data_IF_989922091558
#
_entry.id   IF_989922091558
#
_cell.length_a   1.000
_cell.length_b   1.000
_cell.length_c   1.000
_cell.angle_alpha   90.00
_cell.angle_beta   90.00
_cell.angle_gamma   90.00
#
_symmetry.space_group_name_H-M   'P 1'
#
loop_
_entity.id
_entity.type
_entity.pdbx_description
1 polymer ?
#
# COMPACT_ATOMS: atom_id res chain seq x y z
N UNK A 1 -2.74 -18.74 7.41
CA UNK A 1 -3.77 -18.16 7.28
C UNK A 1 -4.17 -17.48 8.02
N UNK A 2 -4.29 -16.40 8.63
CA UNK A 2 -4.55 -15.20 9.92
C UNK A 2 -5.80 -14.42 9.12
N UNK A 3 -6.89 -14.84 8.95
CA UNK A 3 -7.85 -14.58 8.71
C UNK A 3 -8.90 -13.30 9.62
N UNK A 4 -8.70 -13.47 10.53
CA UNK A 4 -9.02 -13.21 12.35
C UNK A 4 -8.90 -13.46 13.15
N UNK A 5 -8.77 -12.61 14.25
CA UNK A 5 -7.98 -12.57 15.61
C UNK A 5 -9.62 -12.86 16.41
N UNK A 6 -9.47 -14.12 17.13
CA UNK A 6 -10.70 -14.69 18.01
C UNK A 6 -10.18 -13.78 19.53
N UNK A 7 -11.44 -13.29 20.11
CA UNK A 7 -11.49 -12.94 21.79
C UNK A 7 -12.71 -14.13 22.73
N UNK A 8 -12.37 -14.41 23.42
CA UNK A 8 -12.78 -15.41 23.75
C UNK A 8 -13.70 -15.04 24.92
N UNK A 9 -15.07 -14.89 25.20
CA UNK A 9 -15.88 -14.00 26.45
C UNK A 9 -16.66 -15.01 27.04
N UNK A 10 -16.66 -15.58 27.90
CA UNK A 10 -17.52 -16.46 28.96
C UNK A 10 -18.84 -15.20 29.81
N UNK A 11 -19.76 -15.24 29.32
CA UNK A 11 -20.91 -14.94 30.41
C UNK A 11 -21.75 -16.03 30.57
N UNK A 12 -22.35 -16.20 31.74
CA UNK A 12 -23.13 -17.53 31.64
C UNK A 12 -23.19 -18.50 31.46
N UNK A 13 -21.97 -19.34 31.15
CA UNK A 13 -21.41 -20.59 30.81
C UNK A 13 -21.69 -20.75 29.47
N UNK A 14 -21.69 -19.50 28.45
CA UNK A 14 -21.84 -19.54 27.05
C UNK A 14 -20.19 -18.92 27.00
N UNK A 15 -19.97 -19.67 25.71
CA UNK A 15 -18.34 -19.19 24.79
C UNK A 15 -18.73 -18.47 24.04
N UNK A 16 -19.00 -17.18 23.67
CA UNK A 16 -19.02 -15.86 22.87
C UNK A 16 -17.70 -16.02 22.07
N UNK A 17 -17.39 -16.04 20.36
CA UNK A 17 -16.20 -16.24 20.29
C UNK A 17 -16.54 -14.83 18.93
N UNK A 18 -16.10 -13.91 19.05
CA UNK A 18 -15.33 -12.49 18.45
C UNK A 18 -14.70 -12.35 17.23
N UNK A 19 -15.03 -12.47 16.16
CA UNK A 19 -13.83 -12.84 14.88
C UNK A 19 -13.53 -11.23 14.42
N UNK A 20 -12.13 -10.78 14.36
CA UNK A 20 -12.60 -9.26 13.74
C UNK A 20 -11.49 -9.66 12.81
N UNK A 21 -11.92 -8.35 11.70
CA UNK A 21 -11.64 -8.63 10.07
C UNK A 21 -10.19 -7.98 10.16
N UNK A 22 -9.01 -8.42 10.54
CA UNK A 22 -7.98 -8.02 11.35
C UNK A 22 -7.46 -7.47 10.20
N UNK A 23 -7.39 -7.89 8.50
CA UNK A 23 -7.38 -6.79 7.09
C UNK A 23 -7.69 -5.66 6.85
N UNK A 24 -9.14 -5.43 7.08
CA UNK A 24 -10.23 -4.26 7.28
C UNK A 24 -9.32 -3.34 8.53
N UNK A 25 -9.26 -3.78 9.63
CA UNK A 25 -9.12 -3.12 10.98
C UNK A 25 -7.33 -2.36 10.43
N UNK A 26 -6.72 -3.16 10.16
CA UNK A 26 -5.17 -2.55 9.73
C UNK A 26 -4.92 -1.86 8.39
N UNK A 27 -5.84 -1.93 7.32
CA UNK A 27 -5.55 -1.32 6.21
C UNK A 27 -6.56 0.40 6.68
N UNK A 28 -7.84 0.00 6.97
CA UNK A 28 -8.33 1.50 8.27
C UNK A 28 -7.16 2.71 9.12
N UNK A 29 -6.58 1.20 10.14
CA UNK A 29 -5.86 1.76 10.73
C UNK A 29 -4.45 2.70 10.68
N UNK A 30 -3.94 2.09 9.24
CA UNK A 30 -2.69 2.61 8.11
C UNK A 30 -3.07 3.59 7.38
N UNK A 31 -4.56 3.66 6.73
CA UNK A 31 -4.52 4.54 6.23
C UNK A 31 -5.27 5.71 6.53
N UNK A 32 -5.66 6.18 7.71
CA UNK A 32 -6.14 7.23 8.76
C UNK A 32 -5.16 7.78 8.95
N UNK A 33 -4.13 7.02 9.64
CA UNK A 33 -2.63 7.74 9.86
C UNK A 33 -1.84 8.40 8.57
N UNK A 34 -1.73 7.51 7.68
CA UNK A 34 -1.09 8.48 6.65
C UNK A 34 -1.87 9.62 6.44
N UNK A 35 -3.50 9.53 5.88
CA UNK A 35 -4.01 11.10 5.64
C UNK A 35 -3.55 11.85 6.79
N UNK A 36 -3.76 11.73 8.43
CA UNK A 36 -3.30 12.45 9.39
C UNK A 36 -1.99 13.10 9.30
N UNK A 37 -0.97 12.41 8.92
CA UNK A 37 0.60 12.50 8.87
C UNK A 37 0.83 13.44 7.62
N UNK A 38 0.09 12.95 6.38
CA UNK A 38 -0.01 14.10 5.06
C UNK A 38 -0.54 15.57 5.43
N UNK A 39 -1.63 15.72 6.13
CA UNK A 39 -2.70 16.81 6.23
C UNK A 39 -1.49 17.76 6.87
N UNK A 40 -0.60 16.99 8.29
CA UNK A 40 -0.03 17.77 9.05
C UNK A 40 1.30 17.95 8.78
N UNK A 41 1.93 17.14 8.09
CA UNK A 41 3.54 17.57 7.38
C UNK A 41 4.09 17.29 6.30
N UNK A 42 3.20 16.90 5.13
CA UNK A 42 3.28 16.59 3.79
C UNK A 42 1.95 17.65 2.93
N UNK A 43 1.16 18.72 3.56
CA UNK A 43 0.12 19.00 2.71
C UNK A 43 0.71 19.91 1.18
N UNK A 44 2.23 20.44 1.04
CA UNK A 44 2.48 20.97 0.15
C UNK A 44 2.50 20.09 -1.03
N UNK A 45 3.48 18.90 -0.38
CA UNK A 45 4.13 18.05 -1.32
C UNK A 45 2.88 16.90 -2.08
N UNK A 46 2.30 16.51 -0.41
CA UNK A 46 1.69 15.20 -1.10
C UNK A 46 0.66 15.26 -1.12
N UNK A 47 -0.51 14.54 -1.80
CA UNK A 47 -1.92 13.70 -1.68
C UNK A 47 -2.41 12.86 -1.35
N UNK A 48 -3.12 12.39 -0.63
CA UNK A 48 -3.75 11.11 -0.22
C UNK A 48 -5.16 10.87 -0.74
N UNK A 49 -5.46 9.48 -1.43
CA UNK A 49 -6.65 9.45 -2.11
C UNK A 49 -7.02 7.49 -2.12
N UNK A 50 -7.67 7.44 -1.23
CA UNK A 50 -8.01 6.44 -0.43
C UNK A 50 -9.45 5.28 -1.48
N UNK A 51 -9.37 3.98 -1.22
CA UNK A 51 -9.85 3.20 -2.41
C UNK A 51 -10.20 4.11 -3.62
N UNK A 52 -9.13 4.24 -4.42
CA UNK A 52 -9.76 5.23 -5.42
C UNK A 52 -9.87 3.98 -6.53
N UNK A 53 -11.30 4.49 -6.76
CA UNK A 53 -11.90 3.64 -7.91
C UNK A 53 -11.74 4.31 -8.81
N UNK A 54 -11.37 5.13 -9.60
CA UNK A 54 -10.95 6.34 -10.85
C UNK A 54 -10.59 5.60 -11.96
N UNK A 55 -10.25 4.38 -11.85
CA UNK A 55 -9.01 3.63 -12.86
C UNK A 55 -10.01 1.89 -12.87
N UNK A 56 -9.85 2.00 -14.40
CA UNK A 56 -10.29 0.40 -14.40
C UNK A 56 -9.51 -0.38 -15.43
N UNK A 57 -9.54 -1.60 -15.69
CA UNK A 57 -9.29 -2.55 -16.62
C UNK A 57 -9.22 -2.11 -18.43
N UNK A 58 -10.18 -1.66 -18.64
CA UNK A 58 -11.09 -1.78 -19.65
C UNK A 58 -11.87 -0.34 -19.75
N UNK A 59 -11.39 0.34 -20.22
CA UNK A 59 -11.81 1.50 -20.75
C UNK A 59 -13.36 1.55 -21.72
N UNK A 60 -13.26 0.73 -22.05
CA UNK A 60 -14.76 0.19 -22.96
C UNK A 60 -14.90 -1.15 -23.31
N UNK A 61 -15.61 -1.77 -23.18
CA UNK A 61 -16.30 -2.95 -23.64
C UNK A 61 -17.52 -3.14 -24.53
N UNK A 62 -17.65 -4.06 -25.08
CA UNK A 62 -18.26 -3.86 -26.37
C UNK A 62 -18.92 -5.25 -26.58
N UNK A 63 -20.17 -4.97 -26.05
CA UNK A 63 -21.42 -6.37 -26.03
C UNK A 63 -22.23 -5.62 -27.11
N UNK A 64 -22.55 -6.73 -27.95
CA UNK A 64 -23.63 -6.78 -28.92
C UNK A 64 -23.77 -5.34 -29.70
N UNK A 65 -22.39 -4.44 -30.03
CA UNK A 65 -22.22 -3.51 -30.40
C UNK A 65 -23.47 -1.87 -29.32
N UNK A 66 -23.19 -2.66 -28.25
CA UNK A 66 -23.37 -1.53 -27.20
C UNK A 66 -21.99 -1.68 -26.39
N UNK A 67 -21.66 -0.08 -26.03
CA UNK A 67 -20.73 0.35 -25.32
C UNK A 67 -20.78 0.02 -23.93
N UNK A 68 -20.20 -0.27 -22.99
CA UNK A 68 -19.71 -0.02 -22.13
C UNK A 68 -18.53 0.16 -21.38
N UNK A 69 -18.71 1.29 -20.67
CA UNK A 69 -17.57 1.77 -19.80
C UNK A 69 -17.80 1.43 -18.84
N UNK A 70 -16.01 1.60 -17.79
CA UNK A 70 -15.42 1.34 -16.95
C UNK A 70 -15.63 -0.03 -16.52
N UNK A 71 -14.96 -0.78 -16.94
CA UNK A 71 -15.71 -2.34 -16.77
C UNK A 71 -14.30 -2.58 -15.84
N UNK A 72 -14.34 -3.31 -15.05
CA UNK A 72 -13.27 -3.90 -13.87
C UNK A 72 -12.24 -2.96 -12.97
N UNK A 73 -13.13 -2.41 -12.40
CA UNK A 73 -12.50 -0.49 -11.73
C UNK A 73 -11.18 -1.57 -10.64
N UNK A 74 -10.53 -1.10 -10.48
CA UNK A 74 -9.26 -1.42 -9.74
C UNK A 74 -9.42 0.08 -8.80
N UNK A 75 -9.28 -0.71 -7.46
CA UNK A 75 -8.91 -0.17 -5.82
C UNK A 75 -8.41 -0.73 -5.17
N UNK A 76 -6.77 0.32 -5.04
CA UNK A 76 -5.75 0.14 -4.61
C UNK A 76 -6.24 0.64 -2.53
N UNK A 77 -5.90 0.85 -2.08
CA UNK A 77 -6.27 0.61 -0.80
C UNK A 77 -5.41 2.38 -0.08
N UNK A 78 -4.40 2.96 -1.01
CA UNK A 78 -4.28 3.69 -0.70
C UNK A 78 -3.09 4.51 -2.09
N UNK A 79 -3.71 5.82 -2.35
CA UNK A 79 -3.02 6.06 -3.51
C UNK A 79 -2.49 7.90 -3.25
N UNK A 80 -1.08 7.63 -3.39
CA UNK A 80 -0.42 8.88 -2.98
C UNK A 80 0.38 9.50 -4.07
N UNK A 81 -0.19 10.75 -4.17
CA UNK A 81 0.79 11.61 -5.43
C UNK A 81 1.40 12.74 -4.97
N UNK A 82 2.82 13.14 -5.71
CA UNK A 82 3.52 14.53 -5.29
C UNK A 82 3.15 15.23 -6.39
N UNK A 83 2.94 16.35 -5.82
CA UNK A 83 2.21 17.24 -6.64
C UNK A 83 3.87 18.13 -6.98
N UNK A 84 4.90 17.92 -6.45
CA UNK A 84 6.08 18.62 -7.43
C UNK A 84 6.53 17.69 -8.31
N UNK A 85 6.88 16.60 -8.02
CA UNK A 85 7.60 15.69 -9.26
C UNK A 85 6.58 14.78 -10.28
N UNK A 86 5.13 15.08 -10.25
CA UNK A 86 3.99 13.84 -10.55
C UNK A 86 3.77 12.60 -10.56
N UNK A 87 4.66 12.42 -9.83
CA UNK A 87 5.01 10.98 -9.21
C UNK A 87 3.91 10.66 -8.57
N UNK A 88 3.36 9.38 -8.93
CA UNK A 88 2.23 8.43 -8.34
C UNK A 88 2.73 7.01 -7.44
N UNK A 89 2.59 7.23 -6.32
CA UNK A 89 2.72 6.09 -5.41
C UNK A 89 1.57 4.95 -5.15
N UNK A 90 1.87 3.85 -5.52
CA UNK A 90 0.67 2.48 -5.18
C UNK A 90 0.94 2.34 -3.64
N UNK A 91 0.20 2.11 -2.64
CA UNK A 91 -0.18 1.38 -1.64
C UNK A 91 -0.85 0.37 -1.27
N UNK A 92 -0.95 -1.00 -0.65
CA UNK A 92 -1.60 -1.69 -0.29
C UNK A 92 -1.51 -2.81 1.13
N UNK A 93 -2.57 -2.66 1.78
CA UNK A 93 -2.10 -3.38 2.97
C UNK A 93 -1.92 -4.75 3.26
N UNK A 94 -1.44 -5.55 3.47
CA UNK A 94 -1.57 -6.71 4.27
C UNK A 94 -1.44 -7.68 5.64
N UNK A 95 -2.27 -7.44 6.27
CA UNK A 95 -2.38 -8.20 7.51
C UNK A 95 -1.73 -9.74 7.39
N UNK A 96 -0.68 -9.41 7.22
CA UNK A 96 0.73 -10.79 7.09
C UNK A 96 1.85 -10.80 7.86
N UNK A 97 2.27 -12.09 8.62
CA UNK A 97 3.70 -11.49 8.97
C UNK A 97 4.66 -11.98 8.19
N UNK A 98 5.53 -11.99 7.44
CA UNK A 98 6.55 -12.42 6.84
C UNK A 98 7.20 -13.29 7.34
N UNK A 99 8.45 -14.22 6.65
CA UNK A 99 9.40 -14.85 7.00
C UNK A 99 10.65 -14.60 6.47
N UNK A 100 11.79 -14.26 7.61
CA UNK A 100 13.12 -13.98 6.47
C UNK A 100 13.51 -15.42 5.92
N UNK A 101 13.18 -16.70 6.55
CA UNK A 101 13.84 -17.86 6.10
C UNK A 101 12.95 -18.79 5.09
N UNK A 102 11.51 -17.83 4.52
CA UNK A 102 10.87 -18.38 3.62
C UNK A 102 11.53 -18.02 2.31
N UNK A 103 11.79 -18.80 1.55
CA UNK A 103 12.58 -18.24 -0.18
C UNK A 103 11.80 -16.84 -1.10
N UNK A 104 10.45 -17.13 -0.45
CA UNK A 104 9.85 -15.80 -1.41
C UNK A 104 9.26 -14.59 0.00
N UNK A 105 9.54 -14.81 1.22
CA UNK A 105 9.33 -14.28 2.25
C UNK A 105 7.94 -14.20 3.13
N UNK A 106 6.90 -15.58 2.08
CA UNK A 106 5.60 -15.67 2.22
C UNK A 106 5.27 -14.83 1.57
N UNK A 107 6.05 -13.67 0.60
CA UNK A 107 4.46 -13.42 0.41
C UNK A 107 3.53 -13.60 -1.04
N UNK A 108 2.49 -13.38 -1.42
CA UNK A 108 1.84 -13.93 -2.52
C UNK A 108 2.11 -13.49 -3.62
N UNK A 109 2.07 -14.02 -4.28
CA UNK A 109 2.18 -13.98 -6.04
C UNK A 109 1.11 -13.46 -6.42
N UNK A 110 -0.36 -13.25 -5.83
CA UNK A 110 -1.14 -12.65 -6.18
C UNK A 110 -1.45 -11.18 -5.49
N UNK A 111 -0.32 -10.81 -4.45
CA UNK A 111 -0.25 -9.53 -4.10
C UNK A 111 0.86 -8.69 -5.12
N UNK A 112 2.14 -9.39 -5.34
CA UNK A 112 2.53 -9.03 -6.83
C UNK A 112 1.95 -8.47 -8.13
N UNK A 113 0.90 -9.69 -8.64
CA UNK A 113 0.34 -9.53 -9.45
C UNK A 113 -0.77 -8.29 -9.28
N UNK A 114 -1.60 -8.19 -8.31
CA UNK A 114 -2.18 -7.28 -8.04
C UNK A 114 -1.44 -5.62 -7.90
N UNK A 115 -0.01 -5.26 -7.27
CA UNK A 115 0.68 -4.55 -7.15
C UNK A 115 1.00 -3.86 -8.93
N UNK A 116 1.30 -5.16 -9.48
CA UNK A 116 1.67 -4.57 -11.42
C UNK A 116 0.62 -4.48 -12.09
N UNK A 117 -0.69 -5.06 -11.59
CA UNK A 117 -1.91 -4.45 -12.24
C UNK A 117 -2.20 -3.09 -11.93
N UNK A 118 -2.26 -2.55 -10.86
CA UNK A 118 -2.60 -1.16 -10.64
C UNK A 118 -1.47 0.18 -11.02
N UNK A 119 -0.26 -0.60 -11.24
CA UNK A 119 1.28 0.60 -11.42
C UNK A 119 0.22 0.49 -12.89
N UNK A 120 0.50 -0.74 -13.80
CA UNK A 120 0.20 -0.48 -15.03
C UNK A 120 -0.45 0.29 -15.62
N UNK A 121 -2.02 -0.01 -15.22
CA UNK A 121 -3.23 0.86 -15.18
C UNK A 121 -3.29 2.43 -15.11
N UNK A 122 -2.66 2.53 -14.00
CA UNK A 122 -2.74 4.28 -13.18
C UNK A 122 -1.45 4.59 -14.41
N UNK A 123 -0.57 3.69 -14.50
CA UNK A 123 0.93 4.55 -15.64
C UNK A 123 -0.57 5.09 -16.76
N UNK A 124 -1.16 3.48 -17.35
CA UNK A 124 -1.38 4.07 -18.68
C UNK A 124 -2.29 5.57 -18.73
N UNK A 125 -3.49 5.09 -17.91
CA UNK A 125 -4.40 6.50 -17.59
C UNK A 125 -3.56 8.08 -17.13
N UNK A 126 -2.52 7.81 -16.72
CA UNK A 126 -1.74 9.47 -16.12
C UNK A 126 -0.83 9.69 -17.08
N UNK A 127 -0.36 8.86 -17.56
CA UNK A 127 0.70 8.35 -18.88
C UNK A 127 1.02 10.12 -19.52
N UNK A 128 0.71 11.08 -19.36
CA UNK A 128 0.26 12.62 -19.74
C UNK A 128 0.60 13.87 -19.11
N UNK A 129 0.73 13.12 -17.84
CA UNK A 129 0.52 13.81 -16.31
C UNK A 129 1.49 13.18 -15.12
N UNK A 130 1.53 12.73 -15.11
CA UNK A 130 2.18 11.81 -14.10
C UNK A 130 2.73 10.35 -14.53
N UNK A 131 3.53 9.65 -13.12
CA UNK A 131 4.62 8.59 -13.98
C UNK A 131 3.85 7.70 -12.17
N UNK A 132 3.64 6.17 -12.63
CA UNK A 132 3.75 5.40 -12.00
C UNK A 132 4.39 4.39 -12.23
N UNK A 133 5.49 4.34 -11.32
CA UNK A 133 6.33 3.16 -11.55
C UNK A 133 7.04 1.93 -10.27
N UNK A 134 6.60 3.46 -9.42
CA UNK A 134 6.43 2.74 -7.63
C UNK A 134 5.37 1.95 -6.98
N UNK A 135 5.44 0.78 -6.26
CA UNK A 135 4.35 0.53 -5.58
C UNK A 135 4.95 -0.08 -4.22
N UNK A 136 3.90 0.20 -3.12
CA UNK A 136 4.36 -0.30 -1.46
C UNK A 136 3.30 -1.00 -1.27
N UNK A 137 4.10 -2.66 -0.39
CA UNK A 137 2.88 -2.89 0.14
C UNK A 137 4.08 -2.97 1.81
N UNK A 138 2.66 -3.02 2.37
CA UNK A 138 2.67 -2.47 4.12
C UNK A 138 2.31 -3.73 4.59
N UNK A 139 2.75 -4.52 5.97
CA UNK A 139 3.19 -5.42 6.13
C UNK A 139 3.12 -4.80 7.94
N UNK A 140 2.70 -5.76 8.96
CA UNK A 140 2.74 -5.08 10.43
C UNK A 140 4.40 -5.81 10.61
N UNK A 141 4.99 -5.09 11.29
CA UNK A 141 6.59 -5.64 12.26
C UNK A 141 5.84 -6.28 13.25
N UNK A 142 6.09 -7.80 13.39
CA UNK A 142 6.52 -8.32 15.08
C UNK A 142 7.15 -8.15 15.77
N UNK A 143 6.98 -7.93 16.89
CA UNK A 143 8.04 -6.84 18.11
C UNK A 143 9.08 -8.65 18.39
N UNK A 144 9.08 -9.47 18.09
CA UNK A 144 9.64 -10.94 18.51
C UNK A 144 10.04 -11.93 17.81
N UNK A 145 9.90 -12.29 16.81
CA UNK A 145 10.55 -13.30 16.17
C UNK A 145 11.91 -13.46 15.31
N UNK A 146 12.65 -14.13 15.74
CA UNK A 146 14.28 -14.03 14.81
C UNK A 146 14.09 -14.13 13.48
N UNK A 147 12.80 -15.36 13.26
CA UNK A 147 12.88 -15.02 11.78
C UNK A 147 11.59 -13.79 11.01
N UNK A 148 11.15 -13.01 11.52
CA UNK A 148 10.38 -12.18 11.02
C UNK A 148 11.47 -10.50 10.89
N UNK A 149 10.88 -10.28 10.01
CA UNK A 149 10.97 -8.65 9.65
C UNK A 149 11.13 -7.52 10.60
N UNK A 150 11.35 -6.51 11.10
CA UNK A 150 11.45 -5.51 11.66
C UNK A 150 10.93 -4.30 10.85
N UNK A 151 10.92 -3.35 11.21
CA UNK A 151 10.07 -1.63 10.99
C UNK A 151 11.82 -1.31 9.81
N UNK A 152 12.56 -1.35 10.25
CA UNK A 152 13.72 -0.61 9.66
C UNK A 152 14.44 -1.76 8.47
N UNK A 153 13.82 -3.24 8.25
CA UNK A 153 14.04 -3.94 7.04
C UNK A 153 13.44 -3.48 5.57
N UNK A 154 13.77 -3.43 4.75
CA UNK A 154 13.52 -3.27 3.30
C UNK A 154 14.03 -3.85 2.23
N UNK A 155 12.70 -4.33 1.76
CA UNK A 155 12.81 -5.32 0.95
C UNK A 155 12.42 -4.63 -0.85
N UNK A 156 13.33 -4.87 -1.23
CA UNK A 156 12.65 -3.64 -2.91
C UNK A 156 13.24 -5.23 -4.00
N UNK A 157 12.06 -5.11 -5.05
CA UNK A 157 11.71 -5.97 -6.06
C UNK A 157 11.85 -4.58 -7.45
N UNK A 158 12.64 -5.08 -8.24
CA UNK A 158 12.98 -4.25 -9.51
C UNK A 158 12.92 -4.70 -10.68
N UNK A 159 12.12 -4.28 -11.77
CA UNK A 159 12.38 -4.77 -13.13
C UNK A 159 12.87 -2.67 -13.62
N UNK A 160 13.26 -3.19 -15.31
CA UNK A 160 13.04 -1.75 -15.69
C UNK A 160 12.43 -0.96 -15.16
N UNK A 161 10.80 -1.22 -15.11
CA UNK A 161 9.72 -0.33 -15.52
C UNK A 161 8.94 -0.16 -13.80
N UNK A 162 9.32 -1.08 -13.13
CA UNK A 162 8.60 -1.15 -12.07
C UNK A 162 9.24 -1.55 -11.06
N UNK A 163 9.50 -1.06 -9.75
CA UNK A 163 9.71 -1.14 -8.22
C UNK A 163 8.68 -1.32 -7.54
N UNK A 164 8.90 -2.50 -6.42
CA UNK A 164 8.07 -3.07 -5.63
C UNK A 164 8.73 -2.62 -4.33
N UNK A 165 8.38 -2.20 -3.60
CA UNK A 165 8.91 -2.01 -2.21
C UNK A 165 8.41 -2.55 -1.12
N UNK A 166 8.60 -3.08 -0.20
CA UNK A 166 7.68 -3.87 1.04
C UNK A 166 8.38 -3.15 2.08
N UNK A 167 7.65 -3.02 2.48
CA UNK A 167 7.45 -1.65 4.15
C UNK A 167 6.64 -2.43 5.57
N UNK A 168 7.33 -2.61 6.25
CA UNK A 168 7.34 -2.77 7.84
C UNK A 168 6.82 -1.83 8.72
N UNK A 169 5.62 -1.92 9.38
CA UNK A 169 4.91 -1.08 10.45
C UNK A 169 5.02 -1.60 11.74
N UNK A 170 5.55 -0.77 12.65
CA UNK A 170 5.71 -1.30 13.98
C UNK A 170 4.13 -0.96 14.81
N UNK A 171 3.84 -2.02 15.35
CA UNK A 171 2.49 -1.37 16.06
C UNK A 171 2.59 -1.28 17.23
N UNK A 172 3.45 -1.07 17.95
CA UNK A 172 3.56 -1.55 19.48
C UNK A 172 3.03 -0.23 20.14
N UNK A 173 3.41 0.41 19.91
CA UNK A 173 2.64 2.23 19.96
C UNK A 173 2.34 2.79 18.57
N UNK A 174 1.39 3.71 19.27
CA UNK A 174 0.70 5.03 18.07
C UNK A 174 2.36 5.43 17.48
N UNK A 175 3.02 6.24 18.27
CA UNK A 175 3.85 6.93 18.04
C UNK A 175 5.41 6.13 17.26
N UNK A 176 5.14 4.95 17.29
CA UNK A 176 6.42 3.81 16.49
C UNK A 176 5.62 3.85 15.45
N UNK A 177 4.43 3.27 15.01
CA UNK A 177 3.69 3.46 13.75
C UNK A 177 3.55 4.77 12.92
N UNK A 178 3.36 5.69 13.58
CA UNK A 178 3.87 7.24 13.02
C UNK A 178 5.49 7.01 12.74
N UNK A 179 6.84 7.24 13.38
CA UNK A 179 7.62 7.52 12.90
C UNK A 179 7.72 6.74 11.29
N UNK A 180 7.67 4.96 11.48
CA UNK A 180 7.33 4.51 10.47
C UNK A 180 7.37 4.55 9.04
N UNK A 181 5.97 5.12 9.02
CA UNK A 181 5.10 5.80 8.24
C UNK A 181 5.28 7.18 7.73
N UNK A 182 6.25 7.96 8.46
CA UNK A 182 6.60 9.38 8.31
C UNK A 182 8.52 8.82 7.61
N UNK A 183 8.48 7.81 7.85
CA UNK A 183 10.02 7.18 7.36
C UNK A 183 9.58 6.68 6.01
N UNK A 184 8.38 6.21 5.52
CA UNK A 184 8.04 5.64 3.85
C UNK A 184 7.48 6.83 3.17
N UNK A 185 6.60 8.03 3.58
CA UNK A 185 6.40 9.11 3.32
C UNK A 185 7.89 10.11 2.64
N UNK A 186 8.66 10.25 3.44
CA UNK A 186 10.25 10.99 3.28
C UNK A 186 10.46 10.48 1.88
N UNK A 187 10.57 9.02 1.78
CA UNK A 187 10.68 8.58 0.47
C UNK A 187 10.28 9.10 -0.69
N UNK A 188 9.01 9.38 -0.60
CA UNK A 188 8.18 10.06 -1.69
C UNK A 188 8.24 11.70 -1.90
N UNK A 189 8.97 12.26 -1.07
CA UNK A 189 9.53 13.23 -1.25
C UNK A 189 10.94 13.79 -1.35
N UNK A 190 11.54 12.99 -0.97
CA UNK A 190 13.22 12.95 -1.19
C UNK A 190 13.60 12.19 -2.69
N UNK A 191 13.23 11.40 -3.10
CA UNK A 191 13.25 10.72 -4.72
C UNK A 191 12.94 11.62 -5.52
N UNK A 192 11.65 12.41 -5.63
CA UNK A 192 11.82 13.91 -5.99
C UNK A 192 12.65 14.85 -6.62
N UNK A 193 13.07 15.44 -5.19
CA UNK A 193 14.48 15.69 -5.86
C UNK A 193 15.55 15.85 -6.32
N UNK A 194 15.87 14.23 -6.56
CA UNK A 194 16.68 13.76 -7.25
C UNK A 194 16.52 13.70 -8.65
N UNK A 195 15.37 13.53 -8.65
CA UNK A 195 14.83 13.18 -10.33
C UNK A 195 14.84 15.01 -10.58
N UNK A 196 14.59 15.84 -10.12
CA UNK A 196 14.41 17.17 -10.82
C UNK A 196 15.89 17.88 -10.78
N UNK A 197 17.03 16.90 -10.21
CA UNK A 197 18.18 17.58 -11.14
C UNK A 197 18.49 16.57 -11.97
N UNK A 198 18.03 15.66 -12.26
CA UNK A 198 18.68 14.88 -13.52
C UNK A 198 18.25 15.33 -14.83
N UNK A 199 16.75 16.13 -14.87
CA UNK A 199 16.01 16.50 -15.82
C UNK A 199 16.25 18.33 -16.08
N UNK A 200 17.20 18.70 -15.27
CA UNK A 200 17.58 19.72 -15.62
C UNK A 200 19.33 20.29 -16.36
N UNK A 201 19.63 18.84 -16.66
CA UNK A 201 20.95 18.55 -17.12
C UNK A 201 20.51 18.36 -18.40
#
# INVERSE_FOLDING_TARGET
>A
MLKSSSIFATANGEVATILFPMEIIFENYITNKLINIVKEKFYNELTVKVQDDSCSVFSTVTLNNTEIDNMFKVKPDIVIKNKNTKEIFILDTKWKILDKLDSKFKISTDDIYQMLSYVKIYNDRYKNSHTCEKAYLIYPAPNRRESSFSSDDKIKFKTDNFELNICFVNLSSEKTTEKDLIDILNNFVKEGEKNEKIRKI
#
